data_IF_511243868064
#
_entry.id   IF_511243868064
#
_cell.length_a   1.000
_cell.length_b   1.000
_cell.length_c   1.000
_cell.angle_alpha   90.00
_cell.angle_beta   90.00
_cell.angle_gamma   90.00
#
_symmetry.space_group_name_H-M   'P 1'
#
loop_
_entity.id
_entity.type
_entity.pdbx_description
1 polymer ?
#
# COMPACT_ATOMS: atom_id res chain seq x y z
N UNK A 1 -45.22 41.55 -22.47
CA UNK A 1 -43.66 42.21 -22.49
C UNK A 1 -43.47 41.57 -21.47
N UNK A 2 -42.96 40.27 -21.16
CA UNK A 2 -42.35 40.20 -20.17
C UNK A 2 -41.40 39.22 -19.72
N UNK A 3 -41.18 38.95 -20.95
CA UNK A 3 -40.04 37.58 -20.82
C UNK A 3 -38.56 37.85 -20.59
N UNK A 4 -38.22 39.57 -21.17
CA UNK A 4 -37.02 40.05 -20.65
C UNK A 4 -36.57 39.76 -19.20
N UNK A 5 -37.69 40.19 -18.26
CA UNK A 5 -37.39 40.55 -17.13
C UNK A 5 -37.34 38.95 -16.24
N UNK A 6 -38.07 37.96 -17.05
CA UNK A 6 -37.93 36.19 -16.44
C UNK A 6 -36.45 36.21 -16.60
N UNK A 7 -35.81 36.22 -17.89
CA UNK A 7 -34.38 35.68 -17.73
C UNK A 7 -33.38 36.55 -17.42
N UNK A 8 -33.45 37.54 -17.31
CA UNK A 8 -32.63 38.36 -15.73
C UNK A 8 -32.52 37.88 -14.37
N UNK A 9 -34.05 37.18 -14.10
CA UNK A 9 -33.97 37.09 -12.70
C UNK A 9 -33.73 35.43 -12.81
N UNK A 10 -33.88 34.70 -13.84
CA UNK A 10 -32.85 33.45 -13.91
C UNK A 10 -31.62 32.83 -14.02
N UNK A 11 -30.88 34.28 -14.79
CA UNK A 11 -29.28 34.36 -14.75
C UNK A 11 -29.10 34.91 -13.39
N UNK A 12 -29.44 35.39 -12.86
CA UNK A 12 -29.12 36.25 -10.82
C UNK A 12 -29.45 34.56 -9.86
N UNK A 13 -30.12 34.25 -10.54
CA UNK A 13 -30.51 32.53 -9.30
C UNK A 13 -29.76 31.71 -9.62
N UNK A 14 -29.59 31.82 -11.14
CA UNK A 14 -28.28 30.62 -11.29
C UNK A 14 -26.65 31.15 -10.72
N UNK A 15 -26.46 32.75 -10.73
CA UNK A 15 -25.52 32.60 -10.43
C UNK A 15 -25.11 32.85 -8.77
N UNK A 16 -26.10 32.96 -7.91
CA UNK A 16 -26.71 32.95 -6.42
C UNK A 16 -26.18 31.41 -6.12
N UNK A 17 -27.35 30.71 -7.08
CA UNK A 17 -27.00 28.96 -6.28
C UNK A 17 -25.61 28.73 -6.49
N UNK A 18 -25.12 29.01 -7.86
CA UNK A 18 -23.45 28.54 -8.11
C UNK A 18 -22.68 29.14 -7.12
N UNK A 19 -23.01 30.43 -6.65
CA UNK A 19 -22.10 30.62 -5.72
C UNK A 19 -21.84 30.22 -4.29
N UNK A 20 -23.31 29.35 -4.13
CA UNK A 20 -23.48 28.82 -2.77
C UNK A 20 -22.66 27.30 -2.61
N UNK A 21 -22.40 26.88 -4.13
CA UNK A 21 -22.01 25.55 -4.15
C UNK A 21 -20.26 25.09 -3.53
N UNK A 22 -19.85 23.85 -3.62
CA UNK A 22 -18.11 23.86 -3.21
C UNK A 22 -17.75 24.11 -5.11
N UNK A 23 -16.28 24.60 -4.56
CA UNK A 23 -15.68 25.43 -5.78
C UNK A 23 -15.70 23.50 -6.83
N UNK A 24 -15.33 22.79 -6.34
CA UNK A 24 -15.71 21.66 -7.02
C UNK A 24 -16.75 21.28 -7.80
N UNK A 25 -18.22 21.50 -7.79
CA UNK A 25 -19.22 21.20 -8.01
C UNK A 25 -19.52 22.73 -9.00
N UNK A 26 -19.11 23.75 -8.23
CA UNK A 26 -19.12 25.21 -9.08
C UNK A 26 -18.15 25.04 -10.81
N UNK A 27 -17.19 24.20 -10.37
CA UNK A 27 -16.50 24.32 -11.66
C UNK A 27 -16.81 23.58 -12.45
N UNK A 28 -17.44 22.44 -12.72
CA UNK A 28 -18.14 21.67 -13.24
C UNK A 28 -19.39 22.07 -13.86
N UNK A 29 -20.40 22.88 -12.79
CA UNK A 29 -21.32 23.40 -13.55
C UNK A 29 -21.47 24.35 -14.04
N UNK A 30 -20.07 24.88 -14.18
CA UNK A 30 -20.17 26.43 -14.75
C UNK A 30 -19.32 26.48 -15.91
N UNK A 31 -18.51 24.79 -16.19
CA UNK A 31 -18.30 24.35 -17.71
C UNK A 31 -19.15 23.82 -18.42
N UNK A 32 -20.29 23.63 -17.81
CA UNK A 32 -22.23 22.88 -18.23
C UNK A 32 -22.57 24.00 -18.56
N UNK A 33 -22.92 23.81 -19.83
CA UNK A 33 -23.82 25.36 -19.92
C UNK A 33 -25.85 25.19 -19.89
N UNK A 34 -25.98 24.57 -19.33
CA UNK A 34 -27.18 23.88 -19.11
C UNK A 34 -27.94 24.66 -18.61
N UNK A 35 -29.30 24.81 -18.67
CA UNK A 35 -30.44 25.34 -18.19
C UNK A 35 -30.34 25.14 -16.76
N UNK A 36 -31.17 26.37 -15.79
CA UNK A 36 -30.98 26.29 -14.21
C UNK A 36 -31.91 25.19 -14.28
N UNK A 37 -32.59 24.59 -14.48
CA UNK A 37 -33.65 23.37 -14.50
C UNK A 37 -33.01 22.05 -14.71
N UNK A 38 -31.83 22.43 -15.12
CA UNK A 38 -31.09 20.95 -14.90
C UNK A 38 -29.91 21.05 -13.72
N UNK A 39 -29.79 22.25 -13.83
CA UNK A 39 -28.20 22.53 -12.91
C UNK A 39 -28.34 21.83 -11.43
N UNK A 40 -29.78 21.86 -10.71
CA UNK A 40 -30.03 21.20 -9.86
C UNK A 40 -29.79 19.67 -9.76
N UNK A 41 -30.08 19.17 -10.50
CA UNK A 41 -29.96 17.19 -10.91
C UNK A 41 -28.59 16.87 -11.48
N UNK A 42 -27.81 18.31 -12.16
CA UNK A 42 -26.59 17.62 -12.30
C UNK A 42 -25.95 18.00 -10.96
N UNK A 43 -25.83 19.16 -10.16
CA UNK A 43 -25.12 19.34 -8.79
C UNK A 43 -25.17 18.10 -7.88
N UNK A 44 -26.78 17.11 -7.97
CA UNK A 44 -26.73 16.01 -7.18
C UNK A 44 -26.14 14.88 -7.76
N UNK A 45 -25.96 14.78 -9.02
CA UNK A 45 -25.01 13.62 -9.55
C UNK A 45 -23.63 14.13 -9.18
N UNK A 46 -23.16 14.95 -9.54
CA UNK A 46 -21.53 15.04 -8.74
C UNK A 46 -21.52 15.32 -7.12
N UNK A 47 -22.67 15.37 -6.69
CA UNK A 47 -22.38 15.36 -5.46
C UNK A 47 -22.10 13.27 -4.80
N UNK A 48 -23.10 13.09 -5.54
CA UNK A 48 -23.23 11.35 -5.65
C UNK A 48 -21.79 10.98 -5.72
N UNK A 49 -21.12 11.13 -6.69
CA UNK A 49 -20.41 10.78 -7.72
C UNK A 49 -18.94 11.37 -6.60
N UNK A 50 -18.65 12.48 -5.98
CA UNK A 50 -17.49 12.97 -5.43
C UNK A 50 -17.90 12.06 -4.05
N UNK A 51 -18.82 11.48 -3.28
CA UNK A 51 -18.82 11.11 -2.14
C UNK A 51 -18.53 9.20 -1.87
N UNK A 52 -18.48 9.14 -3.45
CA UNK A 52 -18.58 7.50 -3.39
C UNK A 52 -16.97 7.55 -4.17
N UNK A 53 -16.50 8.34 -4.32
CA UNK A 53 -14.73 8.33 -4.89
C UNK A 53 -13.69 8.78 -3.28
N UNK A 54 -14.52 9.54 -2.15
CA UNK A 54 -14.22 9.25 -1.27
C UNK A 54 -13.79 8.25 -0.50
N UNK A 55 -14.98 7.58 -0.45
CA UNK A 55 -15.37 5.81 0.38
C UNK A 55 -14.51 5.21 -0.54
N UNK A 56 -14.48 5.19 -1.95
CA UNK A 56 -13.43 4.57 -2.32
C UNK A 56 -11.84 4.72 -2.15
N UNK A 57 -11.14 5.79 -2.41
CA UNK A 57 -9.86 6.68 -1.91
C UNK A 57 -9.50 5.88 -0.26
N UNK A 58 -10.51 6.10 0.76
CA UNK A 58 -10.32 5.78 2.24
C UNK A 58 -10.26 4.13 2.46
N UNK A 59 -11.23 3.83 1.13
CA UNK A 59 -11.37 1.80 1.41
C UNK A 59 -9.72 1.57 1.03
N UNK A 60 -9.56 2.44 -0.55
CA UNK A 60 -8.10 2.00 -1.05
C UNK A 60 -7.00 2.20 -0.15
N UNK A 61 -6.97 3.25 0.95
CA UNK A 61 -5.57 4.13 1.62
C UNK A 61 -5.64 2.73 2.54
N UNK A 62 -6.72 2.17 3.26
CA UNK A 62 -6.62 0.93 4.38
C UNK A 62 -6.35 0.08 3.68
N UNK A 63 -6.14 -0.71 2.35
CA UNK A 63 -5.92 -1.83 2.24
C UNK A 63 -4.49 -1.76 2.05
N UNK A 64 -4.15 -0.55 1.60
CA UNK A 64 -2.72 0.02 1.12
C UNK A 64 -1.86 -0.37 2.48
N UNK A 65 -2.46 1.00 3.70
CA UNK A 65 -1.83 0.66 5.07
C UNK A 65 -1.66 -0.79 4.84
N UNK A 66 -2.68 -1.73 5.17
CA UNK A 66 -2.98 -3.00 5.76
C UNK A 66 -1.96 -3.58 4.94
N UNK A 67 -2.21 -4.14 3.63
CA UNK A 67 -0.72 -4.47 2.64
C UNK A 67 0.61 -4.31 3.44
N UNK A 68 1.49 -3.07 3.48
CA UNK A 68 2.61 -2.67 3.66
C UNK A 68 2.72 -3.43 5.07
N UNK A 69 1.78 -3.97 5.98
CA UNK A 69 1.73 -3.42 7.54
C UNK A 69 2.15 -5.10 7.28
N UNK A 70 1.11 -5.88 6.97
CA UNK A 70 1.30 -7.00 6.46
C UNK A 70 3.14 -7.83 6.07
N UNK A 71 3.78 -7.13 4.90
CA UNK A 71 4.69 -6.75 4.33
C UNK A 71 5.68 -6.74 5.44
N UNK A 72 5.85 -5.94 6.11
CA UNK A 72 6.83 -5.46 7.20
C UNK A 72 6.47 -6.79 8.22
N UNK A 73 5.49 -6.74 8.80
CA UNK A 73 5.62 -8.18 9.63
C UNK A 73 5.99 -9.67 9.25
N UNK A 74 6.24 -9.65 7.41
CA UNK A 74 6.76 -11.14 6.88
C UNK A 74 8.17 -10.94 7.22
N UNK A 75 8.88 -9.76 6.44
CA UNK A 75 10.55 -9.38 6.58
C UNK A 75 10.77 -9.29 8.22
N UNK A 76 10.25 -9.06 9.45
CA UNK A 76 10.96 -9.05 10.45
C UNK A 76 10.82 -10.25 10.99
N UNK A 77 9.51 -11.13 10.64
CA UNK A 77 9.57 -12.39 10.98
C UNK A 77 10.58 -13.22 10.34
N UNK A 78 10.83 -13.03 8.95
CA UNK A 78 12.00 -13.73 8.17
C UNK A 78 13.49 -13.43 9.19
N UNK A 79 13.68 -12.28 9.48
CA UNK A 79 14.76 -11.51 9.83
C UNK A 79 15.09 -12.42 11.21
N UNK A 80 13.99 -11.63 12.31
CA UNK A 80 13.71 -12.59 13.53
C UNK A 80 14.29 -14.53 13.35
N UNK A 81 13.45 -14.89 12.91
CA UNK A 81 13.66 -16.81 11.84
C UNK A 81 15.28 -16.38 11.74
N UNK A 82 15.98 -16.26 10.66
CA UNK A 82 17.60 -16.07 10.53
C UNK A 82 18.42 -15.62 11.54
N UNK A 83 17.98 -14.61 12.46
CA UNK A 83 18.96 -14.48 13.68
C UNK A 83 18.65 -15.56 14.96
N UNK A 84 17.95 -16.35 15.18
CA UNK A 84 17.80 -17.68 15.88
C UNK A 84 18.32 -18.41 15.36
N UNK A 85 18.11 -19.17 13.44
CA UNK A 85 19.21 -19.81 13.27
C UNK A 85 20.82 -19.46 13.69
N UNK A 86 21.17 -18.08 13.21
CA UNK A 86 22.62 -18.25 13.16
C UNK A 86 23.17 -18.13 14.96
N UNK A 87 22.39 -18.01 15.73
CA UNK A 87 22.60 -17.65 17.29
C UNK A 87 22.84 -19.59 17.35
N UNK A 88 21.78 -20.46 16.78
CA UNK A 88 22.05 -21.90 17.21
C UNK A 88 23.30 -22.41 16.39
N UNK A 89 23.57 -21.71 15.39
CA UNK A 89 24.89 -22.11 14.81
C UNK A 89 26.18 -22.26 15.15
N UNK A 90 26.21 -20.68 16.07
CA UNK A 90 27.26 -20.28 16.77
C UNK A 90 27.60 -21.00 17.71
N UNK A 91 26.68 -21.34 18.45
CA UNK A 91 26.36 -22.19 19.74
C UNK A 91 27.16 -23.59 19.77
N UNK A 92 26.42 -23.96 18.43
CA UNK A 92 27.03 -25.44 18.15
C UNK A 92 28.14 -26.11 18.07
N UNK A 93 29.02 -24.35 16.79
CA UNK A 93 30.36 -24.96 16.75
C UNK A 93 31.15 -24.32 17.94
N UNK A 94 30.57 -23.87 19.00
CA UNK A 94 31.56 -23.92 20.40
C UNK A 94 31.66 -25.21 21.22
N UNK A 95 30.51 -25.99 20.87
CA UNK A 95 30.70 -27.46 21.52
C UNK A 95 31.13 -28.08 21.32
N UNK A 96 31.61 -28.22 19.53
CA UNK A 96 32.16 -29.26 18.96
C UNK A 96 33.81 -29.50 18.96
N UNK A 97 34.26 -27.60 19.16
CA UNK A 97 36.18 -27.63 19.14
C UNK A 97 36.05 -27.75 20.78
N UNK A 98 35.04 -27.89 21.86
CA UNK A 98 35.43 -28.25 23.16
C UNK A 98 35.37 -29.55 23.86
N UNK A 99 34.97 -30.89 23.17
CA UNK A 99 34.96 -31.62 22.95
C UNK A 99 36.23 -32.69 22.66
N UNK A 100 36.79 -31.86 22.35
CA UNK A 100 38.14 -32.36 20.76
C UNK A 100 39.61 -32.06 22.15
N UNK A 101 39.48 -31.37 22.51
CA UNK A 101 40.53 -30.49 23.64
C UNK A 101 41.21 -31.95 24.58
N UNK A 102 40.92 -33.25 24.20
CA UNK A 102 41.85 -33.60 25.68
C UNK A 102 43.02 -34.34 24.98
N UNK A 103 43.01 -34.26 23.78
CA UNK A 103 44.55 -34.81 23.02
C UNK A 103 45.54 -34.02 23.06
N UNK A 104 46.51 -34.01 23.54
CA UNK A 104 47.68 -33.41 23.90
C UNK A 104 48.35 -33.90 22.87
N UNK A 105 48.65 -33.45 21.70
CA UNK A 105 49.20 -33.85 20.45
C UNK A 105 49.92 -32.76 19.64
N UNK A 106 51.10 -32.34 19.50
CA UNK A 106 51.93 -31.50 18.77
C UNK A 106 52.27 -31.93 17.71
N UNK A 107 50.79 -31.35 16.58
CA UNK A 107 51.32 -31.25 15.05
C UNK A 107 50.34 -29.98 14.41
N UNK A 108 51.44 -29.06 13.73
CA UNK A 108 50.45 -27.78 12.82
C UNK A 108 49.67 -27.92 12.30
N UNK A 109 48.75 -29.29 12.58
CA UNK A 109 48.21 -29.32 11.04
C UNK A 109 45.88 -30.01 11.54
N UNK A 110 45.58 -28.52 11.80
CA UNK A 110 44.15 -28.85 12.01
C UNK A 110 43.22 -27.35 11.45
N UNK A 111 42.18 -27.23 10.54
CA UNK A 111 41.86 -28.70 9.83
C UNK A 111 41.28 -28.15 8.34
N UNK A 112 41.83 -28.26 7.47
CA UNK A 112 41.16 -28.22 6.47
C UNK A 112 40.19 -29.04 5.94
N UNK A 113 39.15 -28.90 6.23
CA UNK A 113 37.19 -29.75 6.42
C UNK A 113 37.11 -29.33 4.51
N UNK A 114 37.74 -29.78 3.67
CA UNK A 114 37.12 -28.85 2.34
C UNK A 114 35.53 -29.96 2.61
N UNK A 115 34.34 -29.40 2.51
CA UNK A 115 33.22 -29.61 2.73
C UNK A 115 32.48 -30.51 1.33
N UNK A 116 33.36 -30.65 0.72
CA UNK A 116 33.14 -32.28 -0.49
C UNK A 116 31.82 -33.15 -0.72
N UNK A 117 30.37 -32.23 -0.41
CA UNK A 117 29.42 -33.12 -0.92
C UNK A 117 27.97 -32.46 -0.59
N UNK A 118 28.09 -31.60 -1.24
CA UNK A 118 26.33 -31.56 -1.35
C UNK A 118 25.80 -31.64 -3.44
N UNK A 119 25.60 -32.17 -3.25
CA UNK A 119 24.99 -32.81 -4.37
C UNK A 119 23.27 -31.84 -4.55
N UNK A 120 22.99 -31.27 -5.20
CA UNK A 120 21.46 -30.82 -5.13
C UNK A 120 20.74 -31.83 -5.75
N UNK A 121 19.37 -32.09 -5.30
CA UNK A 121 18.38 -32.66 -5.57
C UNK A 121 17.50 -31.79 -6.87
N UNK A 122 17.64 -32.96 -7.95
CA UNK A 122 17.12 -32.40 -9.60
C UNK A 122 16.11 -31.61 -9.73
N UNK A 123 15.74 -30.77 -10.77
CA UNK A 123 14.49 -30.02 -11.15
C UNK A 123 13.77 -31.43 -11.93
N UNK A 124 12.51 -31.33 -11.60
CA UNK A 124 11.05 -31.49 -11.69
C UNK A 124 10.24 -30.80 -12.48
N UNK A 125 10.30 -29.84 -13.69
CA UNK A 125 9.48 -29.58 -14.39
C UNK A 125 8.48 -30.75 -14.90
N UNK A 126 7.29 -30.42 -14.85
CA UNK A 126 6.35 -31.06 -15.36
C UNK A 126 4.92 -29.83 -14.66
#
# INVERSE_FOLDING_TARGET
MCQLAADKVKDFLKSLWLNQLPKHSQTILVANSEPFDNLATIADKIHGTFEFQNILNISQERSQTTASEINIFSLVALEIQELKTSQSRSANCKFSCAEFHRSKSRSNICGIIVNLARKPPYHQVL
#
